data_IF_004218820935
#
_entry.id   IF_004218820935
#
_cell.length_a   1.000
_cell.length_b   1.000
_cell.length_c   1.000
_cell.angle_alpha   90.00
_cell.angle_beta   90.00
_cell.angle_gamma   90.00
#
_symmetry.space_group_name_H-M   'P 1'
#
loop_
_entity.id
_entity.type
_entity.pdbx_description
1 polymer ?
#
# COMPACT_ATOMS: atom_id res chain seq x y z
N UNK A 1 -27.68 20.31 -7.76
CA UNK A 1 -28.10 18.25 -7.62
C UNK A 1 -26.86 17.61 -8.22
N UNK A 2 -25.67 17.25 -7.34
CA UNK A 2 -24.20 16.30 -7.98
C UNK A 2 -24.79 15.21 -7.90
N UNK A 3 -25.22 14.77 -9.46
CA UNK A 3 -25.42 13.14 -9.88
C UNK A 3 -23.43 12.85 -9.58
N UNK A 4 -23.71 11.74 -8.41
CA UNK A 4 -22.56 10.70 -8.03
C UNK A 4 -22.51 9.86 -9.15
N UNK A 5 -21.95 9.65 -9.80
CA UNK A 5 -21.63 8.09 -10.94
C UNK A 5 -21.45 6.69 -10.12
N UNK A 6 -22.81 5.80 -10.84
CA UNK A 6 -22.88 4.76 -9.92
C UNK A 6 -21.38 4.23 -10.26
N UNK A 7 -20.60 4.22 -10.88
CA UNK A 7 -18.81 4.03 -11.09
C UNK A 7 -18.73 4.30 -10.15
N UNK A 8 -18.57 5.58 -9.39
CA UNK A 8 -17.85 6.22 -8.63
C UNK A 8 -18.44 5.26 -7.34
N UNK A 9 -19.39 4.75 -7.00
CA UNK A 9 -20.02 3.80 -5.95
C UNK A 9 -19.11 2.89 -5.69
N UNK A 10 -19.64 2.16 -7.34
CA UNK A 10 -18.63 0.86 -7.64
C UNK A 10 -16.96 0.64 -7.40
N UNK A 11 -16.42 2.02 -7.57
CA UNK A 11 -14.86 2.00 -7.32
C UNK A 11 -14.62 2.18 -5.87
N UNK A 12 -15.68 2.35 -4.56
CA UNK A 12 -15.99 2.70 -3.70
C UNK A 12 -16.06 1.06 -2.48
N UNK A 13 -16.36 0.34 -2.98
CA UNK A 13 -16.91 -0.61 -2.32
C UNK A 13 -15.80 -1.78 -2.15
N UNK A 14 -14.43 -1.56 -3.63
CA UNK A 14 -14.00 -3.08 -4.55
C UNK A 14 -12.12 -2.56 -3.67
N UNK A 15 -11.87 -1.34 -3.38
CA UNK A 15 -10.88 -0.91 -2.40
C UNK A 15 -11.08 -0.72 -1.44
N UNK A 16 -11.53 -1.07 -0.31
CA UNK A 16 -11.77 -0.94 0.96
C UNK A 16 -10.05 -1.30 1.72
N UNK A 17 -9.01 -0.36 1.57
CA UNK A 17 -8.06 -0.54 2.20
C UNK A 17 -8.15 -1.46 3.47
N UNK A 18 -7.60 -2.32 3.43
CA UNK A 18 -7.49 -3.00 4.89
C UNK A 18 -6.80 -2.46 5.37
N UNK A 19 -7.08 -2.51 7.25
CA UNK A 19 -6.58 -1.78 8.50
C UNK A 19 -5.02 -2.32 8.11
N UNK A 20 -4.54 -1.68 8.83
CA UNK A 20 -3.02 -1.19 9.17
C UNK A 20 -2.43 -2.49 10.11
N UNK A 21 -3.33 -2.58 10.99
CA UNK A 21 -2.88 -4.15 11.68
C UNK A 21 -3.16 -5.23 10.98
N UNK A 22 -4.33 -5.21 9.75
CA UNK A 22 -3.94 -6.62 9.00
C UNK A 22 -3.13 -6.11 8.41
N UNK A 23 -2.38 -5.15 7.65
CA UNK A 23 -1.27 -4.77 6.78
C UNK A 23 -0.27 -5.31 7.75
N UNK A 24 0.32 -5.27 8.49
CA UNK A 24 1.58 -5.57 9.37
C UNK A 24 1.38 -6.93 9.97
N UNK A 25 0.13 -7.74 9.78
CA UNK A 25 0.09 -9.13 9.49
C UNK A 25 0.53 -10.09 9.14
N UNK A 26 0.55 -9.12 7.26
CA UNK A 26 0.72 -10.28 6.12
C UNK A 26 2.44 -10.68 6.21
N UNK A 27 1.62 -11.94 5.93
CA UNK A 27 2.72 -12.64 4.62
C UNK A 27 3.53 -11.28 3.60
N UNK A 28 4.77 -11.50 3.29
CA UNK A 28 5.07 -10.99 2.39
C UNK A 28 4.07 -10.78 1.16
N UNK A 29 4.15 -12.50 0.40
CA UNK A 29 3.05 -12.69 -0.27
C UNK A 29 1.83 -12.44 -0.95
N UNK A 30 1.22 -12.22 0.73
CA UNK A 30 0.09 -11.62 0.79
C UNK A 30 -0.05 -10.12 0.72
N UNK A 31 0.86 -9.55 1.05
CA UNK A 31 1.06 -8.09 0.99
C UNK A 31 1.31 -7.79 -0.40
N UNK A 32 2.11 -8.28 -0.63
CA UNK A 32 2.17 -8.13 -2.28
C UNK A 32 1.24 -8.25 -3.44
N UNK A 33 0.64 -9.49 -3.10
CA UNK A 33 -1.00 -9.61 -3.88
C UNK A 33 -1.82 -8.76 -3.51
N UNK A 34 -2.02 -8.25 -2.11
CA UNK A 34 -3.63 -7.37 -1.86
C UNK A 34 -2.52 -5.97 -2.41
N UNK A 35 -1.16 -5.56 -2.65
CA UNK A 35 -0.86 -4.16 -2.96
C UNK A 35 -1.04 -3.68 -4.42
N UNK A 36 -0.89 -5.39 -5.11
CA UNK A 36 -1.00 -5.38 -6.29
C UNK A 36 -2.43 -5.49 -7.13
N UNK A 37 -3.69 -5.81 -6.22
CA UNK A 37 -5.15 -5.59 -6.29
C UNK A 37 -4.97 -4.38 -5.99
N UNK A 38 -4.67 -3.41 -4.77
CA UNK A 38 -5.27 -2.41 -4.47
C UNK A 38 -4.70 -1.09 -5.19
N UNK A 39 -3.85 -1.43 -5.86
CA UNK A 39 -2.96 -0.19 -6.25
C UNK A 39 -3.16 -0.29 -8.00
N UNK A 40 -4.26 0.31 -8.22
CA UNK A 40 -4.02 0.39 -9.83
C UNK A 40 -3.08 1.00 -10.77
N UNK A 41 -2.02 1.88 -10.15
CA UNK A 41 -0.59 2.18 -10.64
C UNK A 41 0.50 1.03 -10.84
N UNK A 42 0.40 -0.03 -10.20
CA UNK A 42 1.14 -1.21 -10.29
C UNK A 42 1.00 -2.11 -11.73
N UNK A 43 2.33 -2.09 -12.55
CA UNK A 43 2.03 -3.23 -13.53
C UNK A 43 2.27 -4.07 -13.21
N UNK A 44 1.98 -5.10 -14.06
CA UNK A 44 2.17 -6.82 -13.72
C UNK A 44 3.43 -7.08 -13.48
N UNK A 45 4.58 -6.09 -14.39
CA UNK A 45 5.97 -6.66 -14.55
C UNK A 45 6.81 -5.83 -13.23
N UNK A 46 5.78 -5.00 -12.79
CA UNK A 46 6.49 -4.37 -11.41
C UNK A 46 7.28 -5.09 -10.60
N UNK A 47 8.48 -4.63 -9.61
CA UNK A 47 9.00 -5.25 -8.56
C UNK A 47 8.23 -4.51 -7.51
N UNK A 48 8.24 -5.33 -6.52
CA UNK A 48 7.75 -4.87 -5.20
C UNK A 48 8.72 -5.35 -3.85
N UNK A 49 9.77 -4.40 -3.47
CA UNK A 49 10.61 -5.06 -2.39
C UNK A 49 10.15 -4.22 -1.16
N UNK A 50 9.50 -5.40 -0.19
CA UNK A 50 9.17 -5.57 0.50
C UNK A 50 10.39 -5.17 2.23
N UNK A 51 10.36 -4.41 2.44
CA UNK A 51 11.56 -4.78 3.52
C UNK A 51 10.49 -4.51 4.95
N UNK A 52 11.00 -5.12 6.17
CA UNK A 52 9.85 -5.05 7.30
C UNK A 52 11.24 -4.71 8.11
N UNK A 53 10.81 -4.08 9.37
CA UNK A 53 11.41 -2.95 10.28
C UNK A 53 10.67 -3.37 11.57
N UNK A 54 11.23 -2.42 12.26
CA UNK A 54 11.22 -2.60 14.16
C UNK A 54 9.79 -1.45 14.11
N UNK A 55 9.29 -0.55 13.37
CA UNK A 55 8.56 -0.17 13.31
C UNK A 55 7.22 -0.27 12.43
N UNK A 56 7.55 -0.87 11.61
CA UNK A 56 6.45 -1.02 10.52
C UNK A 56 7.50 -2.07 9.22
N UNK A 57 6.87 -1.81 7.69
CA UNK A 57 6.97 -1.88 6.52
C UNK A 57 6.90 -1.00 5.55
N UNK A 58 7.85 -1.16 4.77
CA UNK A 58 8.41 -0.88 3.69
C UNK A 58 8.02 -1.06 2.47
N UNK A 59 7.48 -0.74 1.07
CA UNK A 59 6.97 -0.67 0.23
C UNK A 59 8.07 -0.26 -0.71
N UNK A 60 8.71 -0.79 -1.45
CA UNK A 60 9.56 0.06 -2.35
C UNK A 60 8.72 -0.44 -4.39
N UNK A 61 8.42 0.46 -5.06
CA UNK A 61 8.05 0.08 -6.15
C UNK A 61 9.22 0.15 -7.28
N UNK A 62 9.05 -0.45 -8.38
CA UNK A 62 10.40 -0.70 -8.89
C UNK A 62 9.62 -1.14 -10.51
N UNK A 63 10.00 -0.29 -11.50
CA UNK A 63 9.36 -0.87 -13.05
C UNK A 63 10.22 -1.76 -13.03
N UNK A 64 10.35 -2.76 -13.98
CA UNK A 64 11.02 -3.73 -14.43
C UNK A 64 12.27 -3.29 -14.74
N UNK A 65 14.07 -3.81 -14.70
CA UNK A 65 14.96 -3.58 -14.61
C UNK A 65 15.76 -2.09 -14.31
N UNK A 66 14.70 -1.60 -13.55
CA UNK A 66 14.63 -0.07 -12.83
C UNK A 66 15.35 -0.15 -11.21
N UNK A 67 16.73 0.34 -11.30
CA UNK A 67 17.21 0.07 -9.80
C UNK A 67 16.41 1.24 -8.65
N UNK A 68 15.82 2.62 -9.24
CA UNK A 68 15.12 3.49 -8.39
C UNK A 68 13.98 3.12 -8.22
N UNK A 69 13.41 3.19 -7.41
CA UNK A 69 11.95 3.00 -6.74
C UNK A 69 11.69 4.22 -7.35
N UNK A 70 10.24 4.20 -8.26
CA UNK A 70 9.17 5.33 -8.71
C UNK A 70 8.39 5.42 -7.52
N UNK A 71 8.01 4.48 -6.68
CA UNK A 71 6.78 4.94 -5.50
C UNK A 71 7.32 3.91 -4.68
N UNK A 72 7.47 4.41 -2.92
CA UNK A 72 7.26 4.24 -1.40
C UNK A 72 6.36 4.17 -1.19
N UNK A 73 5.66 3.14 -0.14
CA UNK A 73 4.72 3.08 1.18
C UNK A 73 5.35 2.70 1.92
N UNK A 74 5.11 3.66 3.38
CA UNK A 74 5.43 3.01 4.36
C UNK A 74 3.84 2.69 5.49
N UNK A 75 3.97 2.16 6.09
CA UNK A 75 2.71 1.39 7.36
C UNK A 75 4.04 1.25 8.44
N UNK A 76 3.20 1.85 9.69
CA UNK A 76 4.17 2.34 10.39
C UNK A 76 3.05 1.53 11.75
N UNK A 77 3.93 0.89 12.35
CA UNK A 77 3.13 0.50 13.79
C UNK A 77 3.18 1.23 14.75
N UNK A 78 1.60 1.19 14.76
CA UNK A 78 1.39 2.06 16.12
C UNK A 78 2.19 2.96 16.59
N UNK A 79 2.75 4.11 15.92
CA UNK A 79 3.20 5.45 16.40
C UNK A 79 1.79 6.28 16.83
N UNK A 80 1.78 5.47 18.08
CA UNK A 80 0.50 6.48 18.79
C UNK A 80 1.56 7.18 19.51
N UNK A 81 2.05 8.34 19.38
CA UNK A 81 2.79 8.93 20.13
C UNK A 81 3.45 10.14 19.62
N UNK A 82 2.59 11.30 19.34
CA UNK A 82 3.17 12.67 19.69
C UNK A 82 4.57 13.59 19.85
N UNK A 83 5.86 12.34 19.55
CA UNK A 83 7.02 12.96 20.02
C UNK A 83 8.02 13.29 18.51
N UNK A 84 7.47 12.85 17.41
CA UNK A 84 8.18 13.25 16.31
C UNK A 84 7.27 15.19 15.41
N UNK A 85 7.32 15.77 16.16
CA UNK A 85 5.93 16.65 16.67
C UNK A 85 6.62 17.89 17.40
N UNK A 86 7.62 17.99 18.02
CA UNK A 86 8.56 18.29 19.00
C UNK A 86 9.32 19.59 18.63
#
# INVERSE_FOLDING_TARGET
MGYIHAKDFLYSERHRMKRLSEILKMSEKELTEYLREADNTVQPTDILKIISFEHGIKVFYHHKDQEKPYKTRVFLRGIENSDLLK
#
